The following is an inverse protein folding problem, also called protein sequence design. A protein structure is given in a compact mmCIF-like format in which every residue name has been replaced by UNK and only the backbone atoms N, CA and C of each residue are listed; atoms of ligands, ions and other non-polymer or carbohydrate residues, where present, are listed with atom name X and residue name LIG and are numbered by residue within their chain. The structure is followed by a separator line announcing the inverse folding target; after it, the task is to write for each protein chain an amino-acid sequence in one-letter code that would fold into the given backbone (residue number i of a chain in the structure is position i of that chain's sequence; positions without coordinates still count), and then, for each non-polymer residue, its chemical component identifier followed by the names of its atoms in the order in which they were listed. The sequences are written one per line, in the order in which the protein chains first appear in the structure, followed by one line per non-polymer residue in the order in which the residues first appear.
data_IF_360745050603
#
_entry.id   IF_360745050603
#
_cell.length_a   1.000
_cell.length_b   1.000
_cell.length_c   1.000
_cell.angle_alpha   90.00
_cell.angle_beta   90.00
_cell.angle_gamma   90.00
#
_symmetry.space_group_name_H-M   'P 1'
#
loop_
_entity.id
_entity.type
_entity.pdbx_description
1 polymer ?
#
# COMPACT_ATOMS: atom_id res chain seq x y z
N UNK A 1 6.91 11.35 -16.72
CA UNK A 1 7.37 11.91 -15.22
C UNK A 1 6.30 12.04 -14.24
N UNK A 2 6.08 10.84 -13.56
CA UNK A 2 5.50 10.73 -12.63
C UNK A 2 6.16 11.38 -11.62
N UNK A 3 5.25 12.28 -10.91
CA UNK A 3 6.02 13.12 -9.44
C UNK A 3 6.05 12.29 -8.04
N UNK A 4 7.09 12.02 -7.37
CA UNK A 4 7.27 11.39 -6.15
C UNK A 4 5.64 11.35 -5.09
N UNK A 5 4.66 12.79 -5.23
CA UNK A 5 3.58 13.21 -4.71
C UNK A 5 2.35 11.97 -5.50
N UNK A 6 2.51 11.89 -6.60
CA UNK A 6 1.61 11.21 -7.24
C UNK A 6 1.28 9.56 -6.75
N UNK A 7 2.49 9.13 -7.30
CA UNK A 7 3.20 7.61 -6.73
C UNK A 7 2.63 8.12 -5.63
N UNK A 8 3.08 8.36 -4.36
CA UNK A 8 2.55 8.12 -2.86
C UNK A 8 1.22 8.28 -2.64
N UNK A 9 0.39 9.03 -3.44
CA UNK A 9 -1.14 9.29 -3.62
C UNK A 9 -1.73 7.98 -4.56
N UNK A 10 -1.14 7.43 -5.81
CA UNK A 10 -1.68 6.11 -5.84
C UNK A 10 -1.02 5.01 -4.98
N UNK A 11 -0.44 4.77 -4.37
CA UNK A 11 0.21 4.35 -3.41
C UNK A 11 -1.32 3.93 -2.17
N UNK A 12 -1.47 5.10 -1.50
CA UNK A 12 -2.93 5.17 -0.75
C UNK A 12 -3.24 4.93 -1.83
N UNK A 13 -4.34 4.97 -2.76
CA UNK A 13 -4.93 5.05 -3.53
C UNK A 13 -5.63 3.41 -3.70
N UNK A 14 -4.25 2.54 -3.87
CA UNK A 14 -4.09 0.99 -3.96
C UNK A 14 -4.68 0.24 -3.04
N UNK A 15 -4.63 1.04 -1.62
CA UNK A 15 -5.22 0.23 -0.25
C UNK A 15 -7.06 0.57 -0.34
N UNK A 16 -7.32 1.73 -0.86
CA UNK A 16 -9.19 1.64 -1.02
C UNK A 16 -9.50 1.16 -2.39
N UNK A 17 -8.55 1.11 -3.67
CA UNK A 17 -9.18 0.84 -4.90
C UNK A 17 -8.43 -0.50 -5.52
N UNK A 18 -8.41 -0.80 -6.16
CA UNK A 18 -7.40 -1.76 -7.15
C UNK A 18 -6.96 -0.78 -8.37
N UNK A 19 -5.87 -0.74 -8.30
CA UNK A 19 -5.20 0.40 -9.22
C UNK A 19 -5.25 -0.51 -10.93
N UNK A 20 -5.11 0.22 -11.50
CA UNK A 20 -5.14 -0.43 -13.36
C UNK A 20 -3.67 -0.93 -13.22
N UNK A 21 -3.85 -1.57 -14.35
CA UNK A 21 -2.87 -2.24 -14.96
C UNK A 21 -1.74 -1.50 -15.79
N UNK A 22 -2.21 0.30 -15.91
CA UNK A 22 -1.26 1.18 -16.27
C UNK A 22 -0.35 1.83 -15.52
N UNK A 23 -1.41 2.18 -14.17
CA UNK A 23 -0.94 3.06 -12.67
C UNK A 23 0.29 1.85 -12.56
N UNK A 24 0.06 0.78 -11.93
CA UNK A 24 0.65 -0.52 -11.69
C UNK A 24 2.24 -0.24 -12.30
N UNK A 25 2.20 -0.34 -13.36
CA UNK A 25 3.28 -0.69 -14.56
C UNK A 25 4.29 0.83 -14.35
N UNK A 26 3.18 2.23 -14.32
CA UNK A 26 4.36 3.11 -13.85
C UNK A 26 4.49 3.67 -12.72
N UNK A 27 4.19 3.04 -11.74
CA UNK A 27 4.47 3.08 -10.41
C UNK A 27 5.92 2.23 -10.25
N UNK A 28 5.74 1.41 -10.83
CA UNK A 28 6.68 0.18 -10.66
C UNK A 28 8.53 0.70 -11.28
N UNK A 29 7.97 1.60 -12.49
CA UNK A 29 8.95 2.36 -13.14
C UNK A 29 9.77 3.20 -12.47
N UNK A 30 8.81 4.05 -11.90
CA UNK A 30 9.37 5.02 -11.12
C UNK A 30 10.24 4.26 -9.35
N UNK A 31 9.63 3.46 -8.93
CA UNK A 31 10.30 3.11 -7.99
C UNK A 31 11.79 2.56 -8.10
N UNK A 32 11.88 2.28 -9.60
CA UNK A 32 13.22 1.30 -10.09
C UNK A 32 14.28 3.22 -9.50
N UNK A 33 13.87 4.08 -9.88
CA UNK A 33 15.04 5.34 -9.65
C UNK A 33 14.92 5.90 -8.50
N UNK A 34 13.85 5.90 -7.61
CA UNK A 34 13.52 6.70 -6.39
C UNK A 34 13.36 5.79 -5.50
N UNK A 35 14.36 5.37 -4.14
CA UNK A 35 14.80 4.90 -3.20
C UNK A 35 13.34 5.21 -2.28
N UNK A 36 12.90 6.54 -2.29
CA UNK A 36 12.12 7.31 -0.88
C UNK A 36 10.93 6.32 -1.53
N UNK A 37 10.20 6.56 -2.66
CA UNK A 37 8.70 6.29 -2.88
C UNK A 37 9.00 4.36 -2.46
N UNK A 38 10.48 3.84 -2.63
CA UNK A 38 10.68 2.40 -2.20
C UNK A 38 10.57 2.17 -1.03
N UNK A 39 10.78 3.35 0.13
CA UNK A 39 10.40 3.06 1.61
C UNK A 39 9.33 3.06 1.49
N UNK A 40 8.57 4.22 1.21
CA UNK A 40 6.78 4.52 1.15
C UNK A 40 6.05 3.26 0.98
N UNK A 41 6.43 2.70 -0.13
CA UNK A 41 5.47 1.68 -0.54
C UNK A 41 6.08 -0.03 0.66
N UNK A 42 6.57 -0.20 1.21
CA UNK A 42 7.02 -1.17 2.33
C UNK A 42 6.65 -0.41 3.80
N UNK A 43 6.32 0.85 4.08
CA UNK A 43 5.85 1.29 5.06
C UNK A 43 4.22 0.52 4.85
N UNK A 44 3.81 1.08 3.74
CA UNK A 44 2.31 1.10 3.68
C UNK A 44 2.05 -0.38 3.54
N UNK A 45 3.00 -1.47 2.43
CA UNK A 45 2.82 -3.08 2.44
C UNK A 45 2.74 -3.36 4.08
N UNK A 46 3.59 -3.22 4.96
CA UNK A 46 3.61 -3.32 6.87
C UNK A 46 2.24 -2.85 7.19
N UNK A 47 2.09 -1.85 7.08
CA UNK A 47 0.90 -1.56 7.78
C UNK A 47 -0.25 -2.20 7.55
N UNK A 48 -0.68 -2.41 6.10
CA UNK A 48 -1.37 -3.16 5.63
C UNK A 48 -1.66 -4.71 6.52
N UNK A 49 -0.36 -5.63 6.41
CA UNK A 49 -0.07 -6.69 7.21
C UNK A 49 -0.24 -6.76 8.38
N UNK A 50 0.03 -5.69 9.33
CA UNK A 50 -0.45 -5.10 10.53
C UNK A 50 -1.59 -5.30 10.67
N UNK A 51 -2.48 -4.63 9.98
CA UNK A 51 -3.79 -3.90 9.86
C UNK A 51 -4.49 -5.97 10.16
N UNK A 52 -4.44 -6.65 8.82
CA UNK A 52 -4.85 -8.06 8.66
C UNK A 52 -4.20 -8.72 9.43
N UNK A 53 -2.99 -8.86 10.14
CA UNK A 53 -3.14 -9.72 11.58
C UNK A 53 -3.51 -9.54 12.71
N UNK A 54 -3.69 -8.03 12.57
CA UNK A 54 -4.55 -7.35 14.03
C UNK A 54 -5.96 -7.71 13.74
N UNK A 55 -6.77 -7.82 12.64
CA UNK A 55 -8.15 -7.86 12.54
C UNK A 55 -7.99 -9.69 12.71
N UNK A 56 -7.34 -10.71 12.18
CA UNK A 56 -7.33 -12.23 12.54
C UNK A 56 -6.85 -12.54 13.85
N UNK A 57 -6.32 -11.93 14.76
CA UNK A 57 -5.99 -11.57 15.88
C UNK A 57 -7.09 -11.82 16.83
N UNK A 58 -7.77 -10.18 16.66
CA UNK A 58 -9.36 -9.76 17.17
C UNK A 58 -10.06 -10.20 17.09
N UNK A 59 -10.00 -11.42 15.94
CA UNK A 59 -11.56 -12.16 15.51
C UNK A 59 -11.67 -13.41 16.64
N UNK A 60 -10.59 -13.53 17.45
CA UNK A 60 -10.40 -14.56 18.51
C UNK A 60 -11.13 -13.74 19.87
N UNK A 61 -10.98 -12.53 20.29
CA UNK A 61 -11.70 -12.17 21.22
C UNK A 61 -12.97 -10.74 20.94
N UNK A 62 -13.93 -11.29 19.73
CA UNK A 62 -14.54 -9.97 19.56
C UNK A 62 -15.61 -10.49 19.67
N UNK A 63 -16.15 -11.98 19.66
CA UNK A 63 -17.26 -12.49 19.90
C UNK A 63 -17.83 -12.80 21.25
N UNK A 64 -18.34 -12.23 22.00
CA UNK A 64 -19.71 -12.58 23.00
C UNK A 64 -20.76 -11.37 22.96
N UNK A 65 -21.81 -11.77 22.16
CA UNK A 65 -23.15 -11.26 22.62
C UNK A 65 -23.80 -10.13 23.52
#
# INVERSE_FOLDING_TARGET
MLSCREETELMSQRLDRPLSFGERFGLRFHLLFCRGCRATQQHFAFLRTATRAWREHHDVDSIPR
#
